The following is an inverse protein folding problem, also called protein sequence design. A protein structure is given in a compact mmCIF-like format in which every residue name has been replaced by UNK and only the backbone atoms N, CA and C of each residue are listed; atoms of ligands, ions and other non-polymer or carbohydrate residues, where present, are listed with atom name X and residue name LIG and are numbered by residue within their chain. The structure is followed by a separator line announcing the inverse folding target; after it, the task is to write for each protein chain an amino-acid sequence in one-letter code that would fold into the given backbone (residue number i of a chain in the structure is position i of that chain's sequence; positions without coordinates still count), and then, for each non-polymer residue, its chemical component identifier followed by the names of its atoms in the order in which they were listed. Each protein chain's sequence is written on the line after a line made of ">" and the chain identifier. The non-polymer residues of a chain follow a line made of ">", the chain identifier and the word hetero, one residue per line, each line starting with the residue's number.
data_IF_805274399329
#
_entry.id   IF_805274399329
#
_cell.length_a   1.000
_cell.length_b   1.000
_cell.length_c   1.000
_cell.angle_alpha   90.00
_cell.angle_beta   90.00
_cell.angle_gamma   90.00
#
_symmetry.space_group_name_H-M   'P 1'
#
loop_
_entity.id
_entity.type
_entity.pdbx_description
1 polymer ?
#
# COMPACT_ATOMS: atom_id res chain seq x y z
N UNK A 1 14.79 11.88 -13.68
CA UNK A 1 13.57 11.92 -13.11
C UNK A 1 12.34 11.83 -11.97
N UNK A 2 12.84 11.25 -10.90
CA UNK A 2 12.52 11.27 -9.40
C UNK A 2 12.48 12.32 -8.76
N UNK A 3 13.87 13.21 -8.56
CA UNK A 3 13.86 14.34 -8.04
C UNK A 3 12.70 15.76 -8.68
N UNK A 4 12.23 15.42 -10.29
CA UNK A 4 11.59 16.44 -11.23
C UNK A 4 10.57 16.23 -10.27
N UNK A 5 9.37 15.39 -10.25
CA UNK A 5 7.92 15.13 -9.57
C UNK A 5 8.14 15.35 -8.43
N UNK A 6 9.00 14.95 -7.65
CA UNK A 6 8.93 15.29 -5.73
C UNK A 6 9.24 16.91 -6.03
N UNK A 7 9.94 17.64 -6.69
CA UNK A 7 10.13 19.29 -6.50
C UNK A 7 8.91 19.67 -7.44
N UNK A 8 8.29 19.26 -8.24
CA UNK A 8 6.47 19.33 -9.28
C UNK A 8 5.42 19.78 -7.93
N UNK A 9 5.62 18.94 -7.39
CA UNK A 9 4.64 18.19 -6.27
C UNK A 9 4.97 19.63 -4.77
N UNK A 10 4.11 20.62 -4.73
CA UNK A 10 4.19 21.39 -3.48
C UNK A 10 4.67 20.71 -2.08
N UNK A 11 5.43 21.06 -1.10
CA UNK A 11 5.16 20.39 0.10
C UNK A 11 4.06 20.18 0.71
N UNK A 12 2.53 20.92 0.97
CA UNK A 12 1.79 20.11 1.17
C UNK A 12 1.28 19.00 0.54
N UNK A 13 1.10 19.54 -0.38
CA UNK A 13 0.66 17.85 -1.52
C UNK A 13 1.83 16.63 -1.16
N UNK A 14 2.74 16.62 -1.53
CA UNK A 14 3.89 15.34 -0.52
C UNK A 14 3.08 14.96 0.52
N UNK A 15 2.93 15.70 2.08
CA UNK A 15 2.47 15.51 3.27
C UNK A 15 1.07 15.19 3.42
N UNK A 16 0.35 15.37 2.35
CA UNK A 16 -1.16 15.46 2.25
C UNK A 16 -0.90 13.71 1.71
N UNK A 17 -0.30 12.97 0.52
CA UNK A 17 -0.28 12.29 -0.11
C UNK A 17 0.49 10.85 1.00
N UNK A 18 1.36 11.47 1.15
CA UNK A 18 2.23 10.30 2.60
C UNK A 18 1.24 10.16 3.70
N UNK A 19 0.19 11.15 4.05
CA UNK A 19 -0.70 10.75 4.99
C UNK A 19 -1.45 9.73 4.39
N UNK A 20 -2.50 9.91 3.50
CA UNK A 20 -2.97 9.28 2.68
C UNK A 20 -2.81 7.94 2.36
N UNK A 21 -1.69 7.85 1.90
CA UNK A 21 -0.84 6.37 1.82
C UNK A 21 -0.10 5.20 3.40
N UNK A 22 -0.05 6.82 4.17
CA UNK A 22 -0.13 5.81 5.30
C UNK A 22 -1.00 4.80 6.32
N UNK A 23 -2.56 5.74 6.18
CA UNK A 23 -3.85 5.19 6.15
C UNK A 23 -4.16 3.89 5.09
N UNK A 24 -3.89 4.09 4.10
CA UNK A 24 -4.22 3.19 2.93
C UNK A 24 -3.32 1.87 3.60
N UNK A 25 -2.19 1.92 3.74
CA UNK A 25 -1.72 1.10 3.98
C UNK A 25 -1.76 0.47 5.61
N UNK A 26 -2.26 1.01 6.53
CA UNK A 26 -3.28 0.82 7.33
C UNK A 26 -4.30 -0.31 7.26
N UNK A 27 -5.31 0.22 6.44
CA UNK A 27 -6.55 -0.59 5.95
C UNK A 27 -5.76 -2.26 5.42
N UNK A 28 -5.01 -1.46 4.36
CA UNK A 28 -4.55 -2.90 3.84
C UNK A 28 -3.92 -4.01 4.90
N UNK A 29 -2.86 -3.39 5.55
CA UNK A 29 -2.77 -4.18 6.94
C UNK A 29 -3.33 -5.01 7.72
N UNK A 30 -4.64 -4.20 7.90
CA UNK A 30 -6.17 -4.98 8.87
C UNK A 30 -6.49 -5.59 7.56
N UNK A 31 -6.46 -5.56 6.58
CA UNK A 31 -7.44 -6.83 5.48
C UNK A 31 -6.40 -7.67 5.32
N UNK A 32 -5.07 -7.84 5.21
CA UNK A 32 -3.85 -8.91 5.26
C UNK A 32 -4.46 -9.35 6.43
N UNK A 33 -4.27 -9.20 7.98
CA UNK A 33 -4.52 -9.61 8.80
C UNK A 33 -5.68 -10.27 9.35
N UNK A 34 -7.41 -9.80 8.53
CA UNK A 34 -8.55 -10.17 8.09
C UNK A 34 -8.66 -11.54 7.84
N UNK A 35 -7.76 -11.73 6.17
CA UNK A 35 -7.88 -12.20 5.38
C UNK A 35 -6.99 -13.95 5.61
N UNK A 36 -5.71 -13.64 6.11
CA UNK A 36 -4.93 -14.76 7.56
C UNK A 36 -5.49 -15.11 8.23
N UNK A 37 -6.87 -14.83 8.59
CA UNK A 37 -7.82 -15.84 9.23
C UNK A 37 -8.96 -16.61 8.58
N UNK A 38 -9.18 -16.53 7.30
CA UNK A 38 -9.62 -17.06 6.70
C UNK A 38 -8.78 -18.33 6.10
N UNK A 39 -8.74 -19.48 6.24
CA UNK A 39 -7.79 -20.16 5.71
C UNK A 39 -8.81 -20.58 4.14
N UNK A 40 -9.91 -20.53 3.84
CA UNK A 40 -10.75 -20.73 2.48
C UNK A 40 -12.07 -19.21 2.67
N UNK A 41 -12.22 -18.63 1.62
CA UNK A 41 -13.35 -17.74 1.64
C UNK A 41 -14.26 -18.83 1.20
N UNK A 42 -15.10 -19.59 1.43
CA UNK A 42 -16.55 -20.69 0.56
C UNK A 42 -17.01 -19.64 0.11
N UNK A 43 -16.94 -19.07 -1.29
CA UNK A 43 -18.23 -18.98 -1.84
C UNK A 43 -18.75 -19.45 -2.44
N UNK A 44 -20.26 -19.87 -2.36
CA UNK A 44 -21.36 -20.32 -3.03
C UNK A 44 -21.39 -20.24 -4.53
N UNK A 45 -21.07 -20.74 -5.76
CA UNK A 45 -21.38 -20.21 -6.44
C UNK A 45 -23.28 -20.82 -6.92
N UNK A 46 -23.83 -20.35 -8.18
CA UNK A 46 -25.03 -20.15 -8.33
C UNK A 46 -25.78 -22.00 -8.50
N UNK A 47 -24.24 -22.56 -8.77
CA UNK A 47 -24.84 -24.15 -8.85
C UNK A 47 -24.72 -24.88 -7.79
N UNK A 48 -24.09 -24.26 -6.38
CA UNK A 48 -23.63 -25.30 -5.27
C UNK A 48 -22.85 -26.07 -4.96
N UNK A 49 -22.08 -25.93 -6.14
CA UNK A 49 -20.41 -26.36 -6.21
C UNK A 49 -19.40 -25.20 -5.12
N UNK A 50 -19.12 -25.65 -3.92
CA UNK A 50 -17.99 -24.83 -3.32
C UNK A 50 -16.91 -24.68 -4.69
N UNK A 51 -16.51 -23.25 -4.48
CA UNK A 51 -15.33 -22.91 -5.09
C UNK A 51 -14.54 -22.24 -4.46
N UNK A 52 -13.12 -22.47 -4.07
CA UNK A 52 -12.20 -22.33 -3.03
C UNK A 52 -11.70 -21.49 -3.80
N UNK A 53 -11.60 -20.16 -3.58
CA UNK A 53 -10.94 -18.82 -3.96
C UNK A 53 -9.39 -19.32 -3.17
N UNK A 54 -7.98 -19.40 -3.93
CA UNK A 54 -6.77 -19.22 -3.31
C UNK A 54 -6.91 -17.50 -2.60
N UNK A 55 -6.83 -17.17 -1.47
CA UNK A 55 -6.47 -16.01 -0.88
C UNK A 55 -5.26 -15.55 -0.83
N UNK A 56 -4.65 -16.61 -0.60
CA UNK A 56 -2.91 -16.30 -0.71
C UNK A 56 -1.97 -15.22 -1.85
N UNK A 57 -2.80 -15.09 -3.02
CA UNK A 57 -2.32 -14.70 -3.87
C UNK A 57 -2.74 -13.16 -3.37
N UNK A 58 -3.89 -13.31 -3.06
CA UNK A 58 -4.87 -11.47 -2.72
C UNK A 58 -3.76 -10.81 -1.67
N UNK A 59 -3.92 -11.49 -0.72
CA UNK A 59 -2.92 -11.34 0.79
C UNK A 59 -1.70 -10.96 0.12
N UNK A 60 -1.00 -11.71 -0.71
CA UNK A 60 0.64 -11.27 -1.33
C UNK A 60 0.43 -9.87 -2.03
N UNK A 61 -0.57 -9.69 -3.39
CA UNK A 61 -0.63 -8.90 -3.83
C UNK A 61 -1.06 -6.99 -2.73
N UNK A 62 -1.45 -7.59 -1.84
CA UNK A 62 -1.58 -6.41 -0.92
C UNK A 62 -0.36 -6.14 -0.31
N UNK A 63 -0.01 -7.18 0.43
CA UNK A 63 1.25 -7.52 1.09
C UNK A 63 2.67 -6.32 -0.27
N UNK A 64 2.49 -6.83 -1.32
CA UNK A 64 3.54 -6.05 -2.03
C UNK A 64 3.03 -4.27 -2.37
N UNK A 65 1.79 -4.14 -2.56
CA UNK A 65 1.10 -2.76 -2.62
C UNK A 65 1.76 -1.94 -1.08
N UNK A 66 1.38 -2.60 -0.02
CA UNK A 66 1.81 -2.07 1.13
C UNK A 66 3.20 -1.46 1.71
N UNK A 67 4.30 -2.65 0.83
CA UNK A 67 5.60 -2.34 0.62
C UNK A 67 6.49 -1.28 -0.33
N UNK A 68 5.55 -1.13 -1.38
CA UNK A 68 5.94 -0.35 -2.22
C UNK A 68 5.65 1.35 -1.88
N UNK A 69 4.48 1.37 -0.99
CA UNK A 69 3.89 2.49 -0.67
C UNK A 69 4.78 3.03 0.77
N UNK A 70 4.90 2.08 1.50
CA UNK A 70 6.07 2.73 2.33
C UNK A 70 7.42 3.07 1.88
N UNK A 71 7.75 2.03 0.89
CA UNK A 71 9.33 2.81 0.02
C UNK A 71 8.99 4.19 -0.34
N UNK A 72 7.79 4.24 -1.34
CA UNK A 72 7.21 5.10 -1.62
C UNK A 72 7.73 6.32 -0.75
N UNK A 73 6.89 6.04 0.42
CA UNK A 73 7.22 7.32 1.58
C UNK A 73 8.28 7.68 1.76
N UNK A 74 9.24 6.76 2.43
CA UNK A 74 10.67 6.67 2.56
C UNK A 74 11.32 7.52 1.60
N UNK A 75 11.69 7.14 0.55
CA UNK A 75 12.29 8.03 -0.50
C UNK A 75 12.03 9.32 -1.04
N UNK A 76 10.49 9.79 -0.47
CA UNK A 76 9.96 10.93 -0.85
C UNK A 76 10.22 11.60 0.23
N UNK A 77 10.66 11.57 1.83
CA UNK A 77 10.81 11.81 3.31
C UNK A 77 12.71 12.33 2.65
N UNK A 78 13.49 10.95 2.27
CA UNK A 78 14.73 11.28 2.40
C UNK A 78 14.92 12.06 1.66
N UNK A 79 14.57 12.37 0.23
CA UNK A 79 14.50 12.99 -1.05
C UNK A 79 14.16 14.58 -0.45
N UNK A 80 13.18 15.15 0.38
CA UNK A 80 13.25 16.42 1.12
C UNK A 80 14.20 16.49 2.27
N UNK A 81 14.91 15.68 2.85
CA UNK A 81 15.57 15.78 3.93
C UNK A 81 17.09 16.17 3.69
N UNK A 82 17.25 15.21 2.28
CA UNK A 82 18.67 15.75 1.07
C UNK A 82 18.46 17.33 0.77
N UNK A 83 17.49 17.95 0.01
CA UNK A 83 17.22 18.95 -0.03
C UNK A 83 16.98 19.99 1.02
N UNK A 84 16.81 19.71 2.40
CA UNK A 84 16.63 20.77 3.25
C UNK A 84 18.31 20.80 3.54
N UNK A 85 19.17 19.69 3.81
CA UNK A 85 20.82 20.03 3.88
C UNK A 85 21.22 20.48 3.19
N UNK A 86 21.13 20.93 1.90
CA UNK A 86 21.61 21.98 0.68
C UNK A 86 21.48 23.15 1.16
N UNK A 87 21.07 23.26 1.78
CA UNK A 87 20.32 25.13 1.82
C UNK A 87 21.20 25.81 3.04
#
# INVERSE_FOLDING_TARGET
>A
MYSFIVSAMGSKLTITLSIVLLVVNLIGLYFIISLYGYDEIISHDDSGMEVSINLRNLIFVFFLISVLNLLFISISMMSKFFSYDKR
#
